data_IF_971140008946
#
_entry.id   IF_971140008946
#
_cell.length_a   1.000
_cell.length_b   1.000
_cell.length_c   1.000
_cell.angle_alpha   90.00
_cell.angle_beta   90.00
_cell.angle_gamma   90.00
#
_symmetry.space_group_name_H-M   'P 1'
#
loop_
_entity.id
_entity.type
_entity.pdbx_description
1 polymer ?
#
# COMPACT_ATOMS: atom_id res chain seq x y z
N UNK A 1 32.78 -2.86 -12.07
CA UNK A 1 31.53 -2.99 -13.60
C UNK A 1 30.63 -1.79 -12.92
N UNK A 2 31.14 -0.26 -13.41
CA UNK A 2 29.79 0.74 -13.42
C UNK A 2 28.84 0.53 -14.07
N UNK A 3 27.80 0.48 -13.46
CA UNK A 3 26.42 0.45 -14.09
C UNK A 3 25.90 1.63 -14.22
N UNK A 4 26.21 1.93 -15.64
CA UNK A 4 25.13 3.55 -15.66
C UNK A 4 23.49 3.17 -16.21
N UNK A 5 22.84 4.08 -15.59
CA UNK A 5 21.56 3.83 -15.64
C UNK A 5 20.62 4.64 -16.06
N UNK A 6 19.94 4.86 -17.78
CA UNK A 6 19.57 6.32 -18.39
C UNK A 6 18.58 6.81 -17.29
N UNK A 7 18.10 7.97 -17.33
CA UNK A 7 17.32 8.64 -16.56
C UNK A 7 16.21 8.99 -17.15
N UNK A 8 16.32 8.51 -18.63
CA UNK A 8 15.08 8.46 -19.58
C UNK A 8 13.92 6.92 -19.23
N UNK A 9 14.97 6.47 -19.85
CA UNK A 9 14.47 5.20 -20.34
C UNK A 9 14.89 3.96 -19.28
N UNK A 10 15.58 4.00 -17.96
CA UNK A 10 15.99 3.43 -17.22
C UNK A 10 16.72 2.17 -17.55
N UNK A 11 17.11 2.36 -18.33
CA UNK A 11 18.22 1.27 -19.51
C UNK A 11 19.44 1.17 -18.58
N UNK A 12 19.47 -0.09 -18.00
CA UNK A 12 20.74 -0.39 -17.12
C UNK A 12 21.84 -1.27 -18.09
N UNK A 13 22.98 -0.66 -18.69
CA UNK A 13 23.95 -1.19 -18.84
C UNK A 13 25.34 -0.89 -18.14
N UNK A 14 26.33 -2.64 -18.45
CA UNK A 14 27.66 -2.49 -17.88
C UNK A 14 28.33 -1.62 -18.96
N UNK A 15 29.09 -0.55 -18.13
CA UNK A 15 30.50 -0.26 -18.47
C UNK A 15 31.18 -1.32 -18.89
N UNK A 16 32.14 -1.47 -20.22
CA UNK A 16 33.16 -2.10 -19.84
C UNK A 16 34.19 -1.31 -19.85
N UNK A 17 35.39 -1.28 -18.92
CA UNK A 17 36.18 -0.75 -18.30
C UNK A 17 36.77 0.11 -19.03
N UNK A 18 36.78 -0.13 -20.78
CA UNK A 18 38.18 -0.20 -21.90
C UNK A 18 37.99 1.10 -22.25
N UNK A 19 36.79 1.83 -21.99
CA UNK A 19 36.47 3.22 -22.60
C UNK A 19 37.04 4.35 -21.98
N UNK A 20 38.02 4.85 -20.88
CA UNK A 20 38.35 5.72 -19.88
C UNK A 20 39.67 6.72 -20.43
N UNK A 21 39.94 6.19 -21.67
CA UNK A 21 41.27 6.32 -22.02
C UNK A 21 40.85 8.30 -23.00
N UNK A 22 39.00 8.63 -23.01
CA UNK A 22 39.49 10.12 -24.23
C UNK A 22 38.36 10.59 -23.39
N UNK A 23 38.35 11.72 -22.65
CA UNK A 23 37.59 12.46 -21.94
C UNK A 23 36.64 13.67 -22.62
N UNK A 24 36.08 13.13 -23.78
CA UNK A 24 35.15 13.69 -24.87
C UNK A 24 34.37 13.30 -25.56
N UNK A 25 33.99 11.87 -25.29
CA UNK A 25 33.18 11.32 -25.85
C UNK A 25 31.38 11.32 -25.14
N UNK A 26 30.60 12.13 -26.16
CA UNK A 26 29.38 12.11 -25.45
C UNK A 26 28.40 10.78 -25.35
N UNK A 27 28.26 9.89 -24.29
CA UNK A 27 27.91 8.50 -24.92
C UNK A 27 25.90 9.02 -24.73
N UNK A 28 25.61 8.31 -25.67
CA UNK A 28 24.23 8.30 -26.21
C UNK A 28 23.79 6.75 -25.51
N UNK A 29 22.87 7.04 -24.93
CA UNK A 29 21.84 5.42 -24.44
C UNK A 29 21.41 4.75 -25.61
N UNK A 30 21.51 3.37 -25.81
CA UNK A 30 21.49 2.25 -26.96
C UNK A 30 19.35 2.96 -27.09
N UNK A 31 19.10 3.32 -26.10
CA UNK A 31 17.24 2.84 -25.85
C UNK A 31 16.63 3.83 -26.47
N UNK A 32 17.16 4.72 -26.02
CA UNK A 32 16.15 5.95 -26.27
C UNK A 32 17.20 7.74 -26.64
N UNK A 33 18.25 7.42 -27.26
CA UNK A 33 19.22 8.24 -27.74
C UNK A 33 19.42 9.30 -26.77
N UNK A 34 19.33 8.96 -25.74
CA UNK A 34 19.24 10.19 -24.85
C UNK A 34 21.20 10.48 -24.57
N UNK A 35 21.63 11.94 -24.95
CA UNK A 35 22.79 12.32 -24.35
C UNK A 35 23.00 12.15 -22.65
N UNK A 36 24.36 11.31 -22.36
CA UNK A 36 24.31 11.29 -21.26
C UNK A 36 25.94 12.17 -21.12
N UNK A 37 26.16 12.79 -20.42
CA UNK A 37 26.94 13.71 -19.51
C UNK A 37 27.69 12.85 -18.34
N UNK A 38 28.72 12.83 -17.96
CA UNK A 38 29.83 12.88 -16.90
C UNK A 38 29.75 14.02 -15.80
N UNK A 39 28.31 13.96 -14.98
CA UNK A 39 28.68 15.23 -13.92
C UNK A 39 29.69 14.87 -12.91
N UNK A 40 30.88 15.40 -12.81
CA UNK A 40 31.84 15.72 -12.00
C UNK A 40 31.33 16.16 -10.76
N UNK A 41 31.22 15.12 -10.24
CA UNK A 41 30.85 15.49 -8.66
C UNK A 41 32.06 15.72 -8.02
N UNK A 42 32.59 16.69 -7.99
CA UNK A 42 34.17 16.90 -6.91
C UNK A 42 34.28 15.42 -5.71
N UNK A 43 34.85 14.78 -5.93
CA UNK A 43 35.68 13.62 -4.96
C UNK A 43 35.77 14.25 -3.70
N UNK A 44 34.90 14.48 -2.77
CA UNK A 44 35.41 14.42 -1.27
C UNK A 44 36.33 12.98 -0.69
N UNK A 45 37.17 12.95 0.22
CA UNK A 45 37.55 11.47 0.29
C UNK A 45 36.40 11.17 1.54
N UNK A 46 36.11 10.17 1.25
CA UNK A 46 35.56 8.96 1.92
C UNK A 46 36.07 8.63 3.15
N UNK A 47 35.44 9.17 4.42
CA UNK A 47 35.55 8.83 5.52
C UNK A 47 34.86 7.15 5.68
N UNK A 48 35.90 6.41 6.48
CA UNK A 48 35.36 4.76 6.20
C UNK A 48 34.57 4.60 7.33
N UNK A 49 33.15 4.55 7.00
CA UNK A 49 32.31 4.59 7.92
C UNK A 49 30.91 4.99 7.07
N UNK A 50 30.66 5.35 6.43
CA UNK A 50 29.46 5.72 5.43
C UNK A 50 28.41 4.57 5.03
N UNK A 51 28.38 3.86 5.61
CA UNK A 51 27.22 2.86 5.73
C UNK A 51 26.10 3.69 4.77
N UNK A 52 25.49 3.66 3.48
CA UNK A 52 24.79 3.93 3.23
C UNK A 52 23.80 3.89 3.21
N UNK A 53 23.49 4.80 4.36
CA UNK A 53 21.89 5.03 5.26
C UNK A 53 21.30 5.99 4.37
N UNK A 54 20.53 5.32 3.19
CA UNK A 54 19.55 5.83 2.37
C UNK A 54 18.94 6.74 3.62
N UNK A 55 18.63 8.40 3.16
CA UNK A 55 18.29 8.82 3.99
C UNK A 55 16.66 8.53 4.93
N UNK A 56 16.40 8.76 5.78
CA UNK A 56 15.38 7.77 6.82
C UNK A 56 14.11 8.83 6.19
N UNK A 57 13.66 8.13 4.91
CA UNK A 57 12.33 8.33 4.72
C UNK A 57 11.70 8.28 6.18
N UNK A 58 11.31 9.60 5.64
CA UNK A 58 10.68 10.38 6.35
C UNK A 58 8.80 9.92 6.38
N UNK A 59 8.75 8.49 7.04
CA UNK A 59 7.68 7.90 6.72
C UNK A 59 6.48 8.68 7.47
N UNK A 60 5.73 10.00 6.22
CA UNK A 60 4.68 10.93 6.61
C UNK A 60 4.18 9.20 7.39
N UNK A 61 3.54 9.32 8.73
CA UNK A 61 2.39 8.47 8.79
C UNK A 61 0.87 8.93 8.85
N UNK A 62 0.34 7.93 8.32
CA UNK A 62 -1.72 8.64 7.79
C UNK A 62 -2.07 8.92 9.02
N UNK A 63 -2.84 10.02 8.47
CA UNK A 63 -3.64 10.20 9.59
C UNK A 63 -4.25 9.63 11.13
N UNK A 64 -4.95 7.86 10.42
CA UNK A 64 -5.02 7.22 11.19
C UNK A 64 -4.26 6.46 11.92
N UNK A 65 -3.20 6.65 11.84
CA UNK A 65 -1.95 5.84 12.60
C UNK A 65 -1.24 6.70 13.71
N UNK A 66 -1.93 7.97 13.88
CA UNK A 66 -1.78 9.08 14.44
C UNK A 66 -2.81 9.15 15.53
N UNK A 67 -4.13 8.45 15.35
CA UNK A 67 -5.40 8.70 16.10
C UNK A 67 -4.98 8.47 17.67
N UNK A 68 -5.42 9.66 18.29
CA UNK A 68 -5.00 9.42 19.84
C UNK A 68 -6.12 8.43 20.58
N UNK A 69 -7.49 8.13 19.74
CA UNK A 69 -8.39 7.24 20.52
C UNK A 69 -9.03 6.43 18.68
N UNK A 70 -9.80 5.37 19.16
CA UNK A 70 -10.11 5.00 18.54
C UNK A 70 -11.35 4.94 17.47
N UNK A 71 -12.20 6.20 18.18
CA UNK A 71 -13.15 6.68 17.29
C UNK A 71 -12.89 7.99 16.89
N UNK A 72 -11.67 8.28 16.44
CA UNK A 72 -11.02 9.76 15.50
C UNK A 72 -11.57 9.61 14.67
N UNK A 73 -13.24 9.84 14.30
CA UNK A 73 -13.74 9.92 12.74
C UNK A 73 -13.12 11.28 11.68
N UNK A 74 -12.09 11.98 12.32
CA UNK A 74 -11.76 13.04 11.96
C UNK A 74 -10.23 12.71 10.68
N UNK A 75 -9.47 12.09 11.79
CA UNK A 75 -7.97 10.85 11.36
C UNK A 75 -8.78 10.16 10.63
N UNK A 76 -10.07 9.20 10.78
CA UNK A 76 -10.68 8.57 9.65
C UNK A 76 -10.86 9.17 8.14
N UNK A 77 -11.45 9.88 8.12
CA UNK A 77 -12.35 10.91 7.10
C UNK A 77 -11.17 11.33 6.60
N UNK A 78 -9.61 12.14 6.80
CA UNK A 78 -8.52 12.38 6.14
C UNK A 78 -8.08 11.31 5.63
N UNK A 79 -8.17 9.81 6.12
CA UNK A 79 -7.55 8.69 5.79
C UNK A 79 -8.23 9.10 4.22
N UNK A 80 -9.64 8.35 4.78
CA UNK A 80 -10.41 8.01 2.97
C UNK A 80 -10.17 9.14 2.09
N UNK A 81 -10.30 10.49 2.58
CA UNK A 81 -9.73 11.45 1.82
C UNK A 81 -8.53 11.22 0.69
N UNK A 82 -7.44 10.82 1.81
CA UNK A 82 -5.97 11.11 1.14
C UNK A 82 -6.30 9.46 0.48
N UNK A 83 -6.43 8.49 0.64
CA UNK A 83 -6.84 7.53 -0.47
C UNK A 83 -7.24 7.37 -1.25
N UNK A 84 -8.67 8.30 -1.48
CA UNK A 84 -9.09 8.27 -2.50
C UNK A 84 -8.78 9.42 -3.44
N UNK A 85 -8.36 10.77 -3.16
CA UNK A 85 -8.16 11.66 -4.20
C UNK A 85 -6.65 11.63 -4.64
N UNK A 86 -5.76 10.78 -3.14
CA UNK A 86 -3.83 10.94 -3.82
C UNK A 86 -3.35 9.66 -3.62
N UNK A 87 -3.99 8.44 -3.72
CA UNK A 87 -3.55 6.74 -3.45
C UNK A 87 -2.33 6.92 -3.67
N UNK A 88 -1.70 7.18 -5.03
CA UNK A 88 0.11 7.39 -4.99
C UNK A 88 0.90 7.82 -3.77
N UNK A 89 0.46 8.86 -3.16
CA UNK A 89 1.02 9.64 -2.13
C UNK A 89 1.06 8.90 -0.91
N UNK A 90 -0.31 8.64 -0.59
CA UNK A 90 -0.87 7.58 0.50
C UNK A 90 -0.51 6.21 0.87
N UNK A 91 0.18 5.52 -0.57
CA UNK A 91 0.85 4.21 0.04
C UNK A 91 2.27 4.46 -0.19
N UNK A 92 2.79 5.18 -0.71
CA UNK A 92 4.10 5.55 -0.83
C UNK A 92 4.59 6.35 0.52
N UNK A 93 3.28 6.81 1.56
CA UNK A 93 3.96 6.95 2.90
C UNK A 93 3.16 6.04 3.90
N UNK A 94 2.98 4.83 3.60
CA UNK A 94 2.59 3.73 4.05
C UNK A 94 3.76 3.68 5.02
N UNK A 95 3.45 3.52 6.74
CA UNK A 95 4.46 2.66 7.52
C UNK A 95 4.36 1.31 7.80
N UNK A 96 4.92 1.26 6.94
CA UNK A 96 4.85 -1.07 6.60
C UNK A 96 5.26 -1.73 8.02
N UNK A 97 5.95 -1.07 9.15
CA UNK A 97 6.58 -1.22 10.06
C UNK A 97 5.45 -0.78 11.51
N UNK A 98 4.46 0.18 11.29
CA UNK A 98 3.49 0.51 11.98
C UNK A 98 2.65 0.12 12.73
N UNK A 99 2.82 -1.38 12.30
CA UNK A 99 2.36 -2.72 13.70
C UNK A 99 0.50 -3.02 13.05
N UNK A 100 -0.15 -4.33 12.56
CA UNK A 100 -1.25 -4.50 12.25
C UNK A 100 -2.42 -3.93 12.87
N UNK A 101 -2.49 -3.45 14.21
CA UNK A 101 -3.23 -3.11 15.06
C UNK A 101 -3.91 -2.27 14.71
N UNK A 102 -2.87 -1.08 14.09
CA UNK A 102 -3.81 0.36 13.32
C UNK A 102 -4.57 0.12 12.30
N UNK A 103 -4.21 -0.76 10.89
CA UNK A 103 -4.89 -1.25 10.08
C UNK A 103 -6.06 -2.16 10.37
N UNK A 104 -6.04 -2.70 11.09
CA UNK A 104 -7.32 -3.81 11.63
C UNK A 104 -8.12 -2.76 12.16
N UNK A 105 -8.23 -1.82 12.76
CA UNK A 105 -8.97 -1.27 13.36
C UNK A 105 -9.85 -0.49 12.65
N UNK A 106 -9.17 0.38 11.69
CA UNK A 106 -9.33 0.99 10.22
C UNK A 106 -10.49 -0.18 9.32
N UNK A 107 -10.14 -1.07 9.43
CA UNK A 107 -10.55 -2.09 8.12
C UNK A 107 -11.69 -2.45 9.12
N UNK A 108 -12.02 -2.95 10.38
CA UNK A 108 -13.17 -3.40 11.22
C UNK A 108 -13.85 -1.79 11.31
N UNK A 109 -13.48 -1.04 11.62
CA UNK A 109 -14.56 0.28 11.16
C UNK A 109 -15.69 0.42 9.83
N UNK A 110 -14.50 0.56 8.72
CA UNK A 110 -14.86 0.95 7.68
C UNK A 110 -15.73 -0.34 6.96
N UNK A 111 -15.12 -1.88 6.99
CA UNK A 111 -15.91 -2.85 6.53
C UNK A 111 -16.94 -3.68 7.36
N UNK A 112 -16.95 -3.04 8.57
CA UNK A 112 -18.16 -3.45 8.80
C UNK A 112 -19.54 -2.56 8.96
N UNK A 113 -18.90 -1.23 8.78
CA UNK A 113 -19.78 -0.07 8.61
C UNK A 113 -20.57 -0.24 6.92
N UNK A 114 -19.19 -0.51 5.76
CA UNK A 114 -19.66 -0.95 4.60
C UNK A 114 -20.61 -1.81 4.58
N UNK A 115 -20.40 -3.40 5.31
CA UNK A 115 -21.10 -4.48 5.09
C UNK A 115 -22.36 -4.04 5.74
N UNK A 116 -22.72 -3.31 6.78
CA UNK A 116 -23.84 -3.04 7.71
C UNK A 116 -24.69 -2.42 6.66
N UNK A 117 -24.04 -1.07 5.63
CA UNK A 117 -25.11 -0.25 4.90
C UNK A 117 -25.56 -1.67 3.68
N UNK A 118 -24.76 -2.03 3.00
CA UNK A 118 -24.62 -2.78 1.74
C UNK A 118 -25.59 -4.11 2.40
N UNK A 119 -25.75 -4.41 3.25
CA UNK A 119 -26.91 -6.08 3.93
C UNK A 119 -28.29 -4.73 4.28
N UNK A 120 -28.12 -3.81 4.87
CA UNK A 120 -29.24 -2.80 4.85
C UNK A 120 -30.03 -2.61 3.91
N UNK A 121 -29.26 -2.39 2.20
CA UNK A 121 -29.60 -1.66 1.11
C UNK A 121 -30.27 -2.85 0.29
N UNK A 122 -29.22 -4.35 0.39
CA UNK A 122 -29.84 -5.43 -0.06
C UNK A 122 -31.20 -6.00 1.06
N UNK A 123 -31.65 -5.91 2.18
CA UNK A 123 -32.74 -6.24 2.91
C UNK A 123 -33.79 -5.37 2.62
N UNK A 124 -33.62 -4.01 2.47
CA UNK A 124 -34.64 -3.57 1.63
C UNK A 124 -35.42 -3.62 0.12
N UNK A 125 -34.40 -3.74 -0.79
CA UNK A 125 -34.57 -4.29 -2.21
C UNK A 125 -34.93 -5.54 -2.09
N UNK A 126 -34.42 -6.42 -1.58
CA UNK A 126 -34.95 -7.74 -1.48
C UNK A 126 -36.51 -7.76 -1.23
N UNK A 127 -37.19 -7.18 0.17
CA UNK A 127 -38.45 -7.17 0.03
C UNK A 127 -38.93 -6.37 -1.01
N UNK A 128 -38.60 -5.06 -1.28
CA UNK A 128 -39.48 -4.62 -2.26
C UNK A 128 -39.11 -5.37 -3.83
N UNK A 129 -38.30 -6.30 -4.33
CA UNK A 129 -38.74 -7.42 -5.28
C UNK A 129 -39.03 -8.04 -4.97
N UNK A 130 -39.44 -9.04 -3.87
CA UNK A 130 -40.28 -10.41 -3.47
C UNK A 130 -39.00 -11.23 -3.17
N UNK A 131 -37.68 -11.06 -3.46
CA UNK A 131 -36.61 -11.95 -3.09
C UNK A 131 -36.64 -12.40 -1.63
N UNK A 132 -36.74 -11.35 -1.21
CA UNK A 132 -37.03 -11.73 0.76
C UNK A 132 -38.30 -12.33 1.10
N UNK A 133 -38.40 -13.09 1.72
CA UNK A 133 -39.88 -13.83 1.85
C UNK A 133 -39.75 -13.42 3.52
N UNK A 134 -40.87 -13.24 4.07
CA UNK A 134 -40.80 -13.13 5.73
C UNK A 134 -41.52 -11.95 6.40
N UNK A 135 -42.09 -11.89 7.27
CA UNK A 135 -42.62 -10.84 7.58
C UNK A 135 -41.52 -9.98 8.46
N UNK A 136 -42.06 -8.85 8.76
CA UNK A 136 -41.06 -7.54 8.88
C UNK A 136 -40.15 -7.92 10.55
N UNK A 137 -40.88 -8.83 11.54
CA UNK A 137 -40.39 -9.40 12.44
C UNK A 137 -38.97 -10.10 12.66
N UNK A 138 -39.59 -11.07 11.61
CA UNK A 138 -38.12 -12.31 11.22
C UNK A 138 -36.87 -11.83 10.80
N UNK A 139 -37.51 -10.49 9.43
CA UNK A 139 -36.51 -9.94 8.69
C UNK A 139 -35.46 -8.91 9.59
N UNK A 140 -36.54 -8.24 10.59
CA UNK A 140 -35.61 -7.47 11.80
C UNK A 140 -34.59 -8.64 12.62
N UNK A 141 -35.25 -9.51 12.69
CA UNK A 141 -34.06 -10.21 13.79
C UNK A 141 -33.12 -10.66 13.05
N UNK A 142 -33.39 -11.17 11.69
CA UNK A 142 -32.19 -11.74 11.02
C UNK A 142 -31.14 -10.42 10.80
N UNK A 143 -31.94 -9.66 10.02
CA UNK A 143 -30.86 -8.16 10.47
C UNK A 143 -29.70 -7.87 11.47
N UNK A 144 -30.84 -7.70 12.42
CA UNK A 144 -29.54 -8.03 13.76
C UNK A 144 -28.60 -8.71 14.15
N UNK A 145 -29.13 -10.06 13.92
CA UNK A 145 -28.07 -11.14 14.18
C UNK A 145 -27.10 -10.80 12.83
N UNK A 146 -26.97 -10.88 11.38
CA UNK A 146 -26.20 -10.67 11.01
C UNK A 146 -25.28 -9.63 11.32
N UNK A 147 -25.68 -8.33 11.42
CA UNK A 147 -25.06 -6.90 12.18
C UNK A 147 -24.23 -7.14 13.36
N UNK A 148 -24.75 -7.89 14.40
CA UNK A 148 -24.07 -8.89 15.68
C UNK A 148 -22.66 -9.33 14.78
N UNK A 149 -22.91 -10.30 14.07
CA UNK A 149 -22.08 -11.10 13.50
C UNK A 149 -20.69 -10.64 12.65
N UNK A 150 -21.61 -10.01 11.78
CA UNK A 150 -20.58 -8.97 10.78
C UNK A 150 -18.74 -8.78 11.19
N UNK A 151 -18.56 -8.36 12.43
CA UNK A 151 -16.99 -7.62 12.50
C UNK A 151 -16.07 -9.54 12.61
N UNK A 152 -16.70 -9.80 13.29
CA UNK A 152 -16.79 -11.32 13.68
C UNK A 152 -16.10 -12.36 11.86
N UNK A 153 -17.17 -12.32 11.45
CA UNK A 153 -17.28 -12.73 9.93
C UNK A 153 -16.15 -12.34 9.41
N UNK A 154 -16.44 -10.91 9.44
CA UNK A 154 -15.57 -10.04 8.75
C UNK A 154 -13.89 -9.96 9.02
N UNK A 155 -13.49 -10.05 10.41
CA UNK A 155 -12.10 -10.09 10.54
C UNK A 155 -11.41 -11.87 10.18
N UNK A 156 -12.37 -12.66 10.08
CA UNK A 156 -12.20 -14.31 9.89
C UNK A 156 -11.53 -14.07 8.12
N UNK A 157 -12.80 -13.81 7.57
CA UNK A 157 -12.54 -13.55 6.26
C UNK A 157 -11.84 -13.29 5.43
N UNK A 158 -11.50 -11.76 5.87
CA UNK A 158 -10.17 -10.60 5.82
C UNK A 158 -8.76 -11.60 5.97
N UNK A 159 -8.49 -12.02 7.44
CA UNK A 159 -7.34 -13.08 7.57
C UNK A 159 -7.04 -14.12 6.68
N UNK A 160 -7.96 -15.07 6.19
CA UNK A 160 -8.16 -15.90 5.33
C UNK A 160 -7.40 -15.46 3.71
N UNK A 161 -8.29 -14.21 3.34
CA UNK A 161 -7.39 -13.28 1.55
C UNK A 161 -6.54 -12.75 2.12
N UNK A 162 -6.57 -12.17 3.41
CA UNK A 162 -5.10 -11.88 3.32
C UNK A 162 -3.50 -12.87 3.24
N UNK A 163 -4.01 -13.97 3.91
CA UNK A 163 -3.20 -15.50 3.99
C UNK A 163 -3.02 -15.60 2.70
N UNK A 164 -3.93 -16.00 1.82
CA UNK A 164 -3.84 -16.44 0.50
C UNK A 164 -2.97 -15.05 -0.54
N UNK A 165 -3.25 -14.16 -0.14
CA UNK A 165 -2.92 -13.22 -1.23
C UNK A 165 -1.11 -12.98 -0.59
N UNK A 166 -0.67 -13.18 0.60
CA UNK A 166 0.87 -13.12 1.16
C UNK A 166 1.16 -14.12 0.77
N UNK A 167 0.61 -15.69 0.56
CA UNK A 167 0.96 -16.99 0.01
C UNK A 167 1.49 -16.77 -1.31
N UNK A 168 0.65 -15.85 -2.33
CA UNK A 168 1.07 -16.11 -3.29
C UNK A 168 2.17 -15.02 -4.33
N UNK A 169 2.23 -13.95 -2.99
CA UNK A 169 3.33 -13.23 -3.36
C UNK A 169 4.54 -13.74 -3.03
N UNK A 170 4.74 -14.52 -2.11
CA UNK A 170 5.68 -15.23 -1.65
C UNK A 170 6.07 -16.25 -2.90
N UNK A 171 5.18 -16.88 -3.14
CA UNK A 171 5.27 -18.13 -4.70
C UNK A 171 5.89 -17.16 -5.72
N UNK A 172 5.24 -16.16 -5.91
CA UNK A 172 5.85 -14.95 -7.13
C UNK A 172 7.04 -14.48 -6.83
N UNK A 173 7.49 -14.78 -5.51
CA UNK A 173 8.66 -14.05 -4.78
C UNK A 173 8.38 -12.39 -5.36
N UNK A 174 7.51 -11.92 -5.48
CA UNK A 174 6.87 -10.31 -5.35
C UNK A 174 6.80 -9.62 -3.66
N UNK A 175 7.15 -10.49 -2.65
CA UNK A 175 7.25 -9.99 -1.36
C UNK A 175 8.13 -10.74 -0.53
N UNK A 176 9.24 -10.38 0.09
CA UNK A 176 10.11 -10.61 1.02
C UNK A 176 9.52 -10.29 2.52
N UNK A 177 8.81 -9.48 2.40
CA UNK A 177 8.24 -8.68 3.76
C UNK A 177 7.26 -9.68 5.27
N UNK A 178 7.48 -9.81 6.60
CA UNK A 178 6.24 -10.46 7.08
C UNK A 178 4.82 -10.30 6.29
N UNK A 179 4.33 -11.29 6.83
CA UNK A 179 2.59 -11.47 6.59
C UNK A 179 2.06 -10.09 7.39
N UNK A 180 2.40 -9.54 7.97
CA UNK A 180 2.16 -7.82 8.93
C UNK A 180 1.88 -6.92 8.18
N UNK A 181 3.15 -6.60 6.82
CA UNK A 181 2.85 -6.16 5.73
C UNK A 181 1.82 -5.97 4.94
N UNK A 182 1.33 -7.22 4.90
CA UNK A 182 -0.21 -7.44 3.97
C UNK A 182 -1.14 -6.93 4.55
N UNK A 183 -1.42 -6.36 5.55
CA UNK A 183 -2.21 -5.69 6.27
C UNK A 183 -2.15 -3.78 6.03
N UNK A 184 -1.34 -3.87 5.85
CA UNK A 184 -0.91 -2.21 5.31
C UNK A 184 -1.03 -2.24 4.22
#
# INVERSE_FOLDING_TARGET
PMVIRCPNCKFTGALREQSRSTADHIFYCPRCQTPMFFADQPDLPAAPGAEAALPPQQHHKIDWEERTSWLDLAAFWRTSKSILFRPAATFTALNYEAGVRSSMVYLLVYGSLGQIIGRYWFTLLGIRYGILEGNALANTVHFAMAVLLTPIVLLAFILVVAGLVHLVLRILRATRRPFTATFQ
#
